data_IF_831429250353
#
_entry.id   IF_831429250353
#
_cell.length_a   1.000
_cell.length_b   1.000
_cell.length_c   1.000
_cell.angle_alpha   90.00
_cell.angle_beta   90.00
_cell.angle_gamma   90.00
#
_symmetry.space_group_name_H-M   'P 1'
#
loop_
_entity.id
_entity.type
_entity.pdbx_description
1 polymer ?
#
# COMPACT_ATOMS: atom_id res chain seq x y z
N UNK A 1 7.70 3.35 10.63
CA UNK A 1 6.63 2.61 9.52
C UNK A 1 6.19 2.89 8.94
N UNK A 2 5.55 4.51 9.53
CA UNK A 2 4.76 5.67 8.54
C UNK A 2 5.41 5.96 7.73
N UNK A 3 7.18 6.35 8.65
CA UNK A 3 8.07 6.75 7.36
C UNK A 3 8.05 5.69 6.14
N UNK A 4 8.39 4.64 5.95
CA UNK A 4 8.75 3.60 4.97
C UNK A 4 7.43 3.85 4.27
N UNK A 5 5.51 4.48 4.92
CA UNK A 5 4.99 4.70 3.87
C UNK A 5 5.00 5.65 2.61
N UNK A 6 5.46 6.63 3.41
CA UNK A 6 5.52 8.36 2.28
C UNK A 6 6.51 8.19 1.79
N UNK A 7 7.31 6.95 1.65
CA UNK A 7 8.38 7.12 0.73
C UNK A 7 8.06 6.57 -0.47
N UNK A 8 6.44 5.86 -0.82
CA UNK A 8 5.71 5.59 -1.95
C UNK A 8 5.35 6.72 -2.62
N UNK A 9 5.51 6.81 -3.71
CA UNK A 9 5.15 7.78 -4.90
C UNK A 9 3.57 7.33 -5.57
N UNK A 10 3.14 8.96 -5.53
CA UNK A 10 1.85 8.57 -6.56
C UNK A 10 2.49 6.94 -7.99
N UNK A 11 1.30 6.24 -7.82
CA UNK A 11 1.10 5.33 -9.57
C UNK A 11 1.65 4.32 -8.86
N UNK A 12 2.87 4.47 -7.65
CA UNK A 12 3.12 3.28 -7.09
C UNK A 12 2.58 2.73 -5.44
N UNK A 13 2.62 1.67 -5.77
CA UNK A 13 2.24 0.47 -4.28
C UNK A 13 3.21 -0.68 -3.88
N UNK A 14 2.98 -0.65 -2.76
CA UNK A 14 3.84 -1.67 -1.98
C UNK A 14 3.27 -2.82 -1.25
N UNK A 15 3.10 -3.64 -1.09
CA UNK A 15 2.82 -4.81 0.05
C UNK A 15 3.17 -4.16 1.25
N UNK A 16 2.25 -4.93 2.45
CA UNK A 16 2.67 -5.11 3.71
C UNK A 16 3.94 -5.37 3.75
N UNK A 17 4.35 -6.77 3.47
CA UNK A 17 5.80 -7.07 3.86
C UNK A 17 6.89 -6.24 2.93
N UNK A 18 6.58 -5.47 2.00
CA UNK A 18 7.30 -4.45 1.80
C UNK A 18 8.05 -3.44 2.68
N UNK A 19 6.64 -3.04 3.03
CA UNK A 19 6.85 -1.77 4.00
C UNK A 19 7.31 -1.99 5.45
N UNK A 20 7.06 -3.39 5.96
CA UNK A 20 7.51 -3.87 7.30
C UNK A 20 9.52 -4.13 6.76
N UNK A 21 9.40 -4.45 5.54
CA UNK A 21 10.93 -4.92 5.54
C UNK A 21 12.10 -3.35 5.31
N UNK A 22 10.92 -2.60 4.92
CA UNK A 22 11.35 -1.39 4.42
C UNK A 22 11.55 -0.47 5.93
N UNK A 23 10.95 -1.11 6.99
CA UNK A 23 11.04 -0.38 8.40
C UNK A 23 11.75 -1.14 9.62
N UNK A 24 12.52 -2.18 8.34
CA UNK A 24 13.24 -3.19 9.52
C UNK A 24 13.27 -4.12 10.01
N UNK A 25 11.52 -4.80 10.11
CA UNK A 25 10.81 -5.71 10.51
C UNK A 25 10.28 -6.74 9.43
N UNK A 26 10.54 -7.23 8.34
CA UNK A 26 10.54 -8.10 7.51
C UNK A 26 9.13 -9.15 8.32
N UNK A 27 8.71 -9.79 8.99
CA UNK A 27 8.05 -10.39 9.77
C UNK A 27 6.81 -9.91 10.37
N UNK A 28 6.82 -8.40 10.33
CA UNK A 28 5.86 -7.55 10.72
C UNK A 28 4.40 -7.05 9.70
N UNK A 29 4.66 -8.13 8.41
CA UNK A 29 3.56 -7.54 7.51
C UNK A 29 2.16 -7.39 8.08
N UNK A 30 1.78 -8.54 8.94
CA UNK A 30 0.19 -8.35 9.47
C UNK A 30 0.13 -7.41 10.37
N UNK A 31 1.12 -7.07 10.98
CA UNK A 31 1.46 -5.37 12.15
C UNK A 31 1.08 -4.27 11.17
N UNK A 32 1.79 -4.02 10.28
CA UNK A 32 1.18 -3.11 8.81
C UNK A 32 0.65 -2.63 8.52
N UNK A 33 -0.19 -4.70 8.32
CA UNK A 33 -1.73 -4.16 7.61
C UNK A 33 -2.79 -3.78 9.20
N UNK A 34 -2.66 -4.33 10.01
CA UNK A 34 -3.49 -3.35 11.48
C UNK A 34 -3.50 -2.16 11.33
N UNK A 35 -2.14 -1.97 11.38
CA UNK A 35 -2.36 0.16 11.21
C UNK A 35 -2.31 0.58 10.21
N UNK A 36 -2.20 0.33 8.80
CA UNK A 36 -3.19 0.66 7.84
C UNK A 36 -4.37 0.75 7.87
N UNK A 37 -5.26 -0.50 8.55
CA UNK A 37 -6.35 -0.24 8.48
C UNK A 37 -7.15 0.41 9.21
N UNK A 38 -6.64 0.98 10.55
CA UNK A 38 -6.75 2.47 11.16
C UNK A 38 -6.22 3.63 10.90
N UNK A 39 -5.02 3.73 9.91
CA UNK A 39 -4.12 4.74 9.12
C UNK A 39 -4.83 5.90 9.16
N UNK A 40 -5.30 7.25 9.95
CA UNK A 40 -6.04 8.35 9.21
C UNK A 40 -4.80 9.41 9.31
N UNK A 41 -3.73 9.46 9.17
CA UNK A 41 -2.87 10.37 9.66
C UNK A 41 -2.42 11.37 7.89
N UNK A 42 -3.07 12.68 8.14
CA UNK A 42 -2.64 13.35 6.94
C UNK A 42 -1.54 13.53 6.35
N UNK A 43 -1.24 13.40 5.38
CA UNK A 43 -0.02 13.42 4.29
C UNK A 43 0.49 12.36 4.20
N UNK A 44 0.00 10.62 5.22
CA UNK A 44 0.87 9.37 5.09
C UNK A 44 -0.69 8.75 3.99
N UNK A 45 0.31 8.32 2.40
CA UNK A 45 -0.74 7.93 1.47
C UNK A 45 -0.90 6.39 1.92
N UNK A 46 -1.51 6.20 3.05
CA UNK A 46 -2.03 4.47 3.43
C UNK A 46 -2.60 3.66 2.12
N UNK A 47 -3.23 4.13 1.20
CA UNK A 47 -3.59 3.68 0.33
C UNK A 47 -3.31 3.03 -0.52
N UNK A 48 -1.66 3.17 -0.78
CA UNK A 48 -0.72 2.97 -1.77
C UNK A 48 -0.01 1.52 -0.77
N UNK A 49 -0.58 1.10 0.05
CA UNK A 49 0.02 0.01 0.62
C UNK A 49 -1.13 -1.37 0.69
N UNK A 50 -0.52 -2.32 0.04
CA UNK A 50 -2.01 -3.18 -0.30
C UNK A 50 -1.33 -4.71 0.42
N UNK A 51 -2.10 -5.46 -0.10
CA UNK A 51 -1.99 -7.20 0.20
C UNK A 51 -1.17 -7.60 -1.27
N UNK A 52 -0.03 -8.40 -0.25
CA UNK A 52 0.78 -9.53 -1.28
C UNK A 52 -0.28 -9.92 -2.41
N UNK A 53 0.16 -10.37 -3.64
CA UNK A 53 -0.17 -10.50 -4.73
C UNK A 53 -0.73 -9.76 -5.53
N UNK A 54 -1.31 -8.27 -4.78
CA UNK A 54 -1.77 -6.99 -5.54
C UNK A 54 -3.19 -6.66 -5.20
N UNK A 55 -3.80 -7.76 -4.37
CA UNK A 55 -4.80 -7.27 -3.99
C UNK A 55 -4.65 -6.40 -3.19
N UNK A 56 -5.64 -5.42 -3.05
CA UNK A 56 -6.24 -3.94 -2.34
C UNK A 56 -5.71 -4.17 -1.13
N UNK A 57 -6.60 -5.40 0.00
CA UNK A 57 -6.30 -5.02 1.62
C UNK A 57 -7.24 -4.80 2.16
N UNK A 58 -6.86 -3.77 3.63
CA UNK A 58 -8.26 -3.35 3.91
C UNK A 58 -7.20 -1.86 3.80
N UNK A 59 -8.23 -0.50 3.98
CA UNK A 59 -7.91 1.05 4.34
C UNK A 59 -9.16 1.12 5.23
N UNK A 60 -8.59 2.34 6.18
CA UNK A 60 -9.47 3.06 6.98
C UNK A 60 -10.86 3.26 7.06
N UNK A 61 -11.44 2.79 5.75
CA UNK A 61 -12.77 3.51 5.61
C UNK A 61 -13.41 2.64 5.05
N UNK A 62 -12.43 2.27 3.64
CA UNK A 62 -13.22 1.86 2.68
C UNK A 62 -12.32 1.39 1.44
N UNK A 63 -12.49 0.13 1.03
CA UNK A 63 -11.84 -0.45 0.13
C UNK A 63 -12.27 0.18 -1.22
N UNK A 64 -13.65 0.75 -1.81
CA UNK A 64 -14.27 1.19 -2.54
C UNK A 64 -12.83 2.78 -2.87
N UNK A 65 -12.85 3.58 -1.83
CA UNK A 65 -12.23 4.69 -1.46
C UNK A 65 -10.48 4.12 -1.37
N UNK A 66 -10.08 3.57 -1.17
CA UNK A 66 -8.93 3.00 -1.63
C UNK A 66 -8.17 2.99 -3.00
N UNK A 67 -9.67 2.28 -3.61
CA UNK A 67 -9.10 1.81 -5.17
C UNK A 67 -9.51 3.59 -6.15
N UNK A 68 -10.62 4.22 -5.19
CA UNK A 68 -10.54 5.20 -6.04
C UNK A 68 -9.45 6.19 -6.04
N UNK A 69 -8.89 6.51 -4.62
CA UNK A 69 -7.56 7.24 -4.84
C UNK A 69 -6.32 6.29 -5.43
N UNK A 70 -6.53 5.30 -5.56
CA UNK A 70 -4.95 4.35 -6.81
C UNK A 70 -5.58 4.30 -8.26
N UNK A 71 -7.02 4.85 -8.42
CA UNK A 71 -7.31 4.85 -9.87
C UNK A 71 -6.69 5.99 -10.15
N UNK A 72 -7.04 7.21 -9.14
CA UNK A 72 -6.75 8.60 -9.53
C UNK A 72 -5.55 9.10 -9.75
N UNK A 73 -4.69 8.14 -9.15
CA UNK A 73 -2.85 7.90 -9.32
C UNK A 73 -2.49 7.44 -11.02
N UNK A 74 -3.09 7.18 -11.21
CA UNK A 74 -2.84 5.95 -13.09
C UNK A 74 -2.70 4.59 -12.11
N UNK A 75 -3.24 3.95 -11.01
CA UNK A 75 -3.10 2.70 -10.93
C UNK A 75 -4.32 1.87 -11.38
N UNK A 76 -4.53 1.14 -12.08
CA UNK A 76 -5.77 0.15 -12.42
C UNK A 76 -5.96 -0.74 -11.79
N UNK A 77 -7.45 -0.60 -10.98
CA UNK A 77 -7.34 -1.96 -10.37
C UNK A 77 -8.64 -3.03 -10.83
N UNK A 78 -8.49 -3.89 -10.95
CA UNK A 78 -9.79 -4.92 -11.32
C UNK A 78 -9.68 -6.09 -10.58
N UNK A 79 -11.36 -6.10 -10.27
CA UNK A 79 -11.69 -7.54 -9.19
C UNK A 79 -10.79 -7.41 -7.92
N UNK A 80 -10.94 -6.47 -7.84
CA UNK A 80 -9.83 -6.27 -6.31
C UNK A 80 -8.28 -6.28 -5.91
N UNK A 81 -7.61 -5.91 -7.38
CA UNK A 81 -6.57 -6.24 -7.57
C UNK A 81 -5.79 -5.12 -8.53
N UNK A 82 -4.68 -4.78 -8.21
CA UNK A 82 -3.69 -4.17 -8.87
C UNK A 82 -3.51 -4.67 -10.22
N UNK A 83 -3.78 -4.26 -11.47
CA UNK A 83 -3.46 -4.76 -12.69
C UNK A 83 -1.58 -4.20 -12.94
N UNK A 84 -0.91 -5.02 -13.32
CA UNK A 84 0.23 -5.04 -13.82
C UNK A 84 1.11 -4.84 -12.59
N UNK A 85 1.10 -5.41 -11.70
CA UNK A 85 1.53 -5.10 -10.06
C UNK A 85 3.10 -5.17 -9.90
N UNK A 86 3.34 -6.02 -11.03
CA UNK A 86 5.41 -6.00 -10.60
C UNK A 86 5.90 -4.90 -11.08
N UNK A 87 4.92 -4.26 -12.37
CA UNK A 87 5.38 -2.84 -12.90
C UNK A 87 4.97 -1.84 -11.76
N UNK A 88 4.19 -2.06 -11.25
CA UNK A 88 3.62 -0.26 -10.17
C UNK A 88 3.96 -0.86 -8.65
N UNK A 89 4.26 -2.20 -8.22
CA UNK A 89 5.69 -2.32 -6.98
C UNK A 89 6.44 -1.20 -6.92
N UNK A 90 6.07 -0.18 -5.50
CA UNK A 90 7.53 0.40 -5.37
C UNK A 90 8.65 -0.43 -4.95
N UNK A 91 9.83 -0.43 -5.16
CA UNK A 91 10.95 -1.45 -4.62
C UNK A 91 12.14 -0.06 -3.91
N UNK A 92 12.12 -0.86 -2.44
CA UNK A 92 12.53 0.26 -1.30
C UNK A 92 14.08 -0.18 -1.14
N UNK A 93 14.54 0.31 -2.63
CA UNK A 93 15.92 -0.13 -2.64
C UNK A 93 16.84 1.62 -3.03
N UNK A 94 18.20 1.12 -2.65
CA UNK A 94 18.80 2.57 -2.43
C UNK A 94 19.60 2.75 -3.89
#
# INVERSE_FOLDING_TARGET
MLAAVRRIPPGRVATYGDVAAAAGVPRAARAVGNIMKGCRAAGVPCHRVISAGGRLGGYGGSEALKRALLVAEGVTVSRGRVREFDQKRYCYRK
#
